data_IF_744948158556
#
_entry.id   IF_744948158556
#
_cell.length_a   1.000
_cell.length_b   1.000
_cell.length_c   1.000
_cell.angle_alpha   90.00
_cell.angle_beta   90.00
_cell.angle_gamma   90.00
#
_symmetry.space_group_name_H-M   'P 1'
#
loop_
_entity.id
_entity.type
_entity.pdbx_description
1 polymer ?
2 non-polymer ?
3 non-polymer ?
4 non-polymer ?
5 non-polymer ?
6 water ?
#
# COMPACT_ATOMS: atom_id res chain seq x y z
N UNK A 4 25.64 -16.36 7.09
CA UNK A 4 24.81 -16.93 5.93
C UNK A 4 23.46 -17.53 6.35
N UNK A 5 23.32 -17.78 7.63
CA UNK A 5 22.09 -18.37 8.16
C UNK A 5 21.42 -17.48 9.21
N UNK A 6 21.69 -16.16 9.12
CA UNK A 6 21.05 -15.21 10.03
C UNK A 6 19.57 -14.90 9.72
N UNK A 7 19.04 -13.94 10.47
CA UNK A 7 17.64 -13.48 10.34
C UNK A 7 17.24 -13.19 8.92
N UNK A 8 16.01 -13.55 8.59
CA UNK A 8 15.46 -13.20 7.27
C UNK A 8 14.27 -12.28 7.51
N UNK A 9 14.45 -11.00 7.19
CA UNK A 9 13.36 -10.06 7.40
C UNK A 9 12.28 -10.20 6.33
N UNK A 10 11.05 -9.78 6.66
CA UNK A 10 9.93 -9.81 5.73
C UNK A 10 9.59 -8.38 5.30
N UNK A 11 9.49 -8.19 3.99
CA UNK A 11 9.23 -6.83 3.45
C UNK A 11 8.06 -6.88 2.51
N UNK A 12 7.06 -6.02 2.80
CA UNK A 12 5.99 -5.68 1.87
C UNK A 12 6.40 -4.39 1.16
N UNK A 13 6.73 -4.52 -0.13
CA UNK A 13 7.17 -3.37 -0.97
C UNK A 13 5.92 -2.94 -1.78
N UNK A 14 5.16 -1.99 -1.21
CA UNK A 14 3.88 -1.64 -1.80
C UNK A 14 4.02 -0.45 -2.74
N UNK A 15 2.99 -0.21 -3.54
CA UNK A 15 2.99 0.92 -4.44
C UNK A 15 3.01 2.20 -3.66
N UNK A 16 2.27 2.24 -2.57
CA UNK A 16 2.04 3.40 -1.75
C UNK A 16 2.94 3.45 -0.51
N UNK A 17 2.92 2.32 0.20
CA UNK A 17 3.67 2.20 1.44
C UNK A 17 4.45 0.88 1.47
N UNK A 18 5.48 0.86 2.32
CA UNK A 18 6.25 -0.37 2.58
C UNK A 18 6.25 -0.61 4.06
N UNK A 19 6.55 -1.88 4.40
CA UNK A 19 6.53 -2.32 5.80
C UNK A 19 7.53 -3.45 5.98
N UNK A 20 8.21 -3.45 7.13
CA UNK A 20 9.20 -4.50 7.44
C UNK A 20 8.87 -5.12 8.82
N UNK A 21 9.00 -6.45 8.82
CA UNK A 21 8.76 -7.25 9.99
C UNK A 21 9.86 -8.31 10.12
N UNK A 22 10.00 -8.84 11.32
CA UNK A 22 10.96 -9.92 11.58
C UNK A 22 10.37 -10.79 12.68
N UNK A 23 10.76 -12.07 12.64
CA UNK A 23 10.43 -12.96 13.73
C UNK A 23 11.31 -12.65 14.92
N UNK A 24 10.70 -12.56 16.11
CA UNK A 24 11.41 -12.30 17.37
C UNK A 24 10.76 -13.12 18.49
N UNK A 25 11.54 -13.96 19.13
CA UNK A 25 10.96 -14.80 20.16
C UNK A 25 9.74 -15.60 19.76
N UNK A 26 9.73 -16.09 18.53
CA UNK A 26 8.65 -16.94 18.00
C UNK A 26 7.36 -16.18 17.61
N UNK A 27 7.37 -14.84 17.49
CA UNK A 27 6.20 -14.05 17.03
C UNK A 27 6.74 -13.00 16.06
N UNK A 28 5.99 -12.67 15.03
CA UNK A 28 6.38 -11.56 14.14
C UNK A 28 6.22 -10.22 14.84
N UNK A 29 7.19 -9.34 14.65
CA UNK A 29 7.19 -7.98 15.17
C UNK A 29 7.30 -7.05 13.96
N UNK A 30 6.49 -5.99 13.96
CA UNK A 30 6.57 -4.96 12.90
C UNK A 30 7.52 -3.89 13.41
N UNK A 31 8.52 -3.54 12.60
CA UNK A 31 9.52 -2.57 13.06
C UNK A 31 9.19 -1.11 12.69
N UNK A 32 9.34 -0.22 13.66
CA UNK A 32 9.08 1.18 13.45
C UNK A 32 10.27 1.86 12.78
N UNK A 33 9.95 2.80 11.86
CA UNK A 33 10.97 3.59 11.19
C UNK A 33 11.42 4.70 12.12
N UNK A 34 12.38 5.52 11.69
CA UNK A 34 12.88 6.54 12.58
C UNK A 34 11.91 7.68 12.87
N UNK A 35 10.80 7.75 12.15
CA UNK A 35 9.77 8.74 12.45
C UNK A 35 8.71 8.13 13.38
N UNK A 36 8.97 6.92 13.86
CA UNK A 36 8.09 6.18 14.77
C UNK A 36 6.92 5.51 14.11
N UNK A 37 6.98 5.30 12.80
CA UNK A 37 5.84 4.77 12.06
C UNK A 37 6.09 3.35 11.62
N UNK A 38 5.03 2.58 11.69
CA UNK A 38 5.06 1.17 11.32
C UNK A 38 4.95 0.86 9.84
N UNK A 39 4.65 1.91 9.06
CA UNK A 39 4.73 1.83 7.59
C UNK A 39 5.47 3.07 7.08
N UNK A 40 6.07 2.91 5.92
CA UNK A 40 6.94 3.99 5.35
C UNK A 40 6.45 4.21 3.89
N UNK A 41 6.21 5.51 3.52
CA UNK A 41 5.80 5.77 2.14
C UNK A 41 6.85 5.26 1.15
N UNK A 42 6.43 4.63 0.08
CA UNK A 42 7.30 4.12 -1.00
C UNK A 42 7.66 5.26 -1.93
N UNK A 43 8.40 6.23 -1.42
CA UNK A 43 8.64 7.49 -2.13
C UNK A 43 10.11 7.86 -1.90
N UNK A 44 10.80 8.28 -2.94
CA UNK A 44 12.24 8.54 -2.88
C UNK A 44 12.51 9.89 -3.59
N UNK A 45 13.24 10.76 -2.87
CA UNK A 45 13.64 12.03 -3.44
C UNK A 45 15.15 12.14 -3.61
N UNK A 46 15.57 12.68 -4.76
CA UNK A 46 17.00 12.78 -5.13
C UNK A 46 17.46 14.19 -5.12
N UNK A 47 18.56 14.45 -4.41
CA UNK A 47 19.30 15.75 -4.45
C UNK A 47 20.76 15.36 -4.60
N UNK A 48 21.19 15.16 -5.86
CA UNK A 48 22.51 14.59 -6.14
C UNK A 48 22.68 13.28 -5.41
N UNK A 49 23.66 13.20 -4.55
CA UNK A 49 23.88 11.97 -3.79
C UNK A 49 23.08 11.87 -2.56
N UNK A 50 22.37 12.91 -2.16
CA UNK A 50 21.56 12.85 -0.96
C UNK A 50 20.20 12.33 -1.38
N UNK A 51 19.84 11.20 -0.81
CA UNK A 51 18.61 10.51 -1.16
C UNK A 51 17.77 10.42 0.09
N UNK A 52 16.51 10.82 -0.01
CA UNK A 52 15.60 10.81 1.13
C UNK A 52 14.45 9.88 0.83
N UNK A 53 14.11 9.01 1.76
CA UNK A 53 13.02 8.05 1.59
C UNK A 53 11.96 8.26 2.61
N UNK A 54 10.69 8.04 2.20
CA UNK A 54 9.62 7.89 3.20
C UNK A 54 8.85 9.18 3.46
N UNK A 55 8.51 9.40 4.72
CA UNK A 55 7.63 10.49 5.12
C UNK A 55 8.14 11.85 4.67
N UNK A 56 9.44 12.09 4.80
CA UNK A 56 10.00 13.38 4.39
C UNK A 56 9.89 13.57 2.91
N UNK A 57 9.94 12.52 2.13
CA UNK A 57 9.75 12.56 0.67
C UNK A 57 8.27 12.74 0.30
N UNK A 58 7.36 12.09 1.04
CA UNK A 58 5.93 12.25 0.80
C UNK A 58 5.54 13.71 0.97
N UNK A 59 6.13 14.39 1.91
CA UNK A 59 5.84 15.86 2.11
C UNK A 59 6.23 16.75 0.97
N UNK A 60 6.97 16.24 0.00
CA UNK A 60 7.37 16.97 -1.19
C UNK A 60 6.95 16.31 -2.47
N UNK A 61 5.99 15.34 -2.35
CA UNK A 61 5.70 14.61 -3.52
C UNK A 61 5.09 15.43 -4.64
N UNK A 62 4.30 16.45 -4.28
CA UNK A 62 3.75 17.30 -5.28
C UNK A 62 4.72 18.45 -5.65
N UNK A 63 5.48 18.92 -4.68
CA UNK A 63 6.27 20.15 -4.88
C UNK A 63 7.65 19.93 -5.46
N UNK A 64 8.23 18.72 -5.37
CA UNK A 64 9.63 18.51 -5.80
C UNK A 64 9.67 17.68 -7.03
N UNK A 65 10.24 18.19 -8.14
CA UNK A 65 10.26 17.43 -9.38
C UNK A 65 11.19 16.22 -9.33
N UNK A 66 12.07 16.14 -8.31
CA UNK A 66 12.98 15.00 -8.20
C UNK A 66 12.53 13.99 -7.15
N UNK A 67 11.24 14.03 -6.79
CA UNK A 67 10.61 13.06 -5.90
C UNK A 67 9.83 12.06 -6.71
N UNK A 68 10.15 10.79 -6.53
CA UNK A 68 9.60 9.69 -7.29
C UNK A 68 8.57 8.90 -6.51
N UNK A 69 7.38 8.78 -7.10
CA UNK A 69 6.27 8.02 -6.45
C UNK A 69 5.88 6.89 -7.39
N UNK A 70 5.18 5.86 -6.81
CA UNK A 70 4.58 4.87 -7.63
C UNK A 70 5.55 4.10 -8.52
N UNK A 71 6.80 3.94 -8.05
CA UNK A 71 7.76 3.23 -8.87
C UNK A 71 7.40 1.79 -9.10
N UNK A 72 6.60 1.17 -8.20
CA UNK A 72 6.27 -0.21 -8.37
C UNK A 72 5.61 -0.51 -9.71
N UNK A 73 4.88 0.50 -10.21
CA UNK A 73 4.16 0.37 -11.47
C UNK A 73 5.09 0.09 -12.67
N UNK A 74 6.36 0.49 -12.54
CA UNK A 74 7.34 0.28 -13.62
C UNK A 74 8.17 -0.97 -13.48
N UNK A 75 8.03 -1.67 -12.35
CA UNK A 75 8.88 -2.84 -12.08
C UNK A 75 8.60 -3.88 -13.15
N UNK A 76 9.70 -4.45 -13.68
CA UNK A 76 9.62 -5.41 -14.72
C UNK A 76 9.70 -4.89 -16.12
N UNK A 77 9.67 -3.58 -16.23
CA UNK A 77 9.79 -2.91 -17.54
C UNK A 77 11.21 -2.34 -17.67
N UNK A 78 11.56 -1.87 -18.86
CA UNK A 78 12.85 -1.18 -19.07
C UNK A 78 12.61 0.33 -19.13
N UNK A 79 11.45 0.79 -18.65
CA UNK A 79 11.23 2.23 -18.50
C UNK A 79 12.18 2.78 -17.46
N UNK A 80 12.60 4.00 -17.61
CA UNK A 80 13.47 4.69 -16.67
C UNK A 80 12.73 5.92 -16.12
N UNK A 81 13.11 6.38 -14.95
CA UNK A 81 12.67 7.70 -14.47
C UNK A 81 13.88 8.62 -14.46
N UNK A 82 13.68 9.88 -14.68
CA UNK A 82 14.74 10.86 -14.75
C UNK A 82 14.69 11.77 -13.60
N UNK A 83 15.82 12.12 -13.06
CA UNK A 83 15.97 13.18 -12.07
C UNK A 83 17.10 14.08 -12.56
N UNK A 84 17.08 15.32 -12.08
CA UNK A 84 18.03 16.33 -12.53
C UNK A 84 19.02 16.66 -11.46
N UNK A 85 20.32 16.53 -11.84
CA UNK A 85 21.42 16.86 -10.96
C UNK A 85 21.56 18.38 -10.82
N UNK A 86 22.25 18.81 -9.82
CA UNK A 86 22.54 20.23 -9.55
C UNK A 86 23.16 20.93 -10.71
N UNK A 87 24.00 20.23 -11.45
CA UNK A 87 24.69 20.83 -12.60
C UNK A 87 23.88 20.75 -13.91
N UNK A 88 22.59 20.44 -13.79
CA UNK A 88 21.76 20.32 -14.91
C UNK A 88 21.74 19.09 -15.69
N UNK A 89 22.73 18.21 -15.46
CA UNK A 89 22.69 16.91 -16.15
C UNK A 89 21.57 16.02 -15.60
N UNK A 90 21.23 15.05 -16.42
CA UNK A 90 20.09 14.19 -16.12
C UNK A 90 20.60 12.80 -15.73
N UNK A 91 20.04 12.27 -14.65
CA UNK A 91 20.34 10.95 -14.15
C UNK A 91 19.15 10.07 -14.43
N UNK A 92 19.35 9.01 -15.15
CA UNK A 92 18.33 8.03 -15.47
C UNK A 92 18.42 6.88 -14.47
N UNK A 93 17.26 6.56 -13.89
CA UNK A 93 17.17 5.52 -12.87
C UNK A 93 16.26 4.42 -13.26
N UNK A 94 16.66 3.19 -12.96
CA UNK A 94 15.78 2.06 -13.22
C UNK A 94 14.78 1.92 -12.06
N UNK A 95 13.68 1.19 -12.29
CA UNK A 95 12.75 0.93 -11.20
C UNK A 95 13.44 0.10 -10.07
N UNK A 96 14.35 -0.78 -10.48
CA UNK A 96 15.13 -1.54 -9.54
C UNK A 96 15.94 -0.67 -8.58
N UNK A 97 16.59 0.36 -9.17
CA UNK A 97 17.42 1.25 -8.40
C UNK A 97 16.61 2.06 -7.38
N UNK A 98 15.45 2.58 -7.85
CA UNK A 98 14.63 3.39 -6.95
C UNK A 98 14.03 2.50 -5.84
N UNK A 99 13.50 1.33 -6.24
CA UNK A 99 12.98 0.38 -5.24
C UNK A 99 14.05 -0.02 -4.23
N UNK A 100 15.30 -0.14 -4.70
CA UNK A 100 16.40 -0.49 -3.82
C UNK A 100 16.62 0.53 -2.77
N UNK A 101 16.37 1.81 -3.08
CA UNK A 101 16.51 2.83 -2.04
C UNK A 101 15.48 2.64 -0.92
N UNK A 102 14.25 2.28 -1.30
CA UNK A 102 13.21 1.98 -0.26
C UNK A 102 13.67 0.77 0.57
N UNK A 103 14.12 -0.28 -0.12
CA UNK A 103 14.56 -1.49 0.59
C UNK A 103 15.71 -1.20 1.49
N UNK A 104 16.66 -0.39 1.01
CA UNK A 104 17.86 0.03 1.85
C UNK A 104 17.50 0.79 3.11
N UNK A 105 16.51 1.70 2.97
CA UNK A 105 16.03 2.45 4.10
C UNK A 105 15.42 1.51 5.16
N UNK A 106 14.55 0.57 4.71
CA UNK A 106 13.94 -0.39 5.63
C UNK A 106 15.04 -1.23 6.30
N UNK A 107 16.00 -1.72 5.52
CA UNK A 107 17.09 -2.55 6.01
C UNK A 107 17.83 -1.79 7.08
N UNK A 108 18.20 -0.56 6.76
CA UNK A 108 19.02 0.23 7.67
C UNK A 108 18.36 0.45 9.04
N UNK A 109 17.08 0.83 9.05
CA UNK A 109 16.44 1.09 10.32
C UNK A 109 16.14 -0.24 11.04
N UNK A 110 15.87 -1.28 10.28
CA UNK A 110 15.65 -2.61 10.87
C UNK A 110 16.89 -3.08 11.62
N UNK A 111 18.07 -2.92 11.01
CA UNK A 111 19.34 -3.31 11.60
C UNK A 111 19.53 -2.61 12.93
N UNK A 112 19.24 -1.32 12.97
CA UNK A 112 19.38 -0.54 14.22
C UNK A 112 18.41 -0.95 15.32
N UNK A 113 17.19 -1.34 14.93
CA UNK A 113 16.21 -1.79 15.90
C UNK A 113 16.55 -3.14 16.44
N UNK A 114 16.98 -4.04 15.56
CA UNK A 114 17.28 -5.44 15.95
C UNK A 114 18.63 -5.53 16.68
N UNK A 115 19.53 -4.63 16.35
CA UNK A 115 20.90 -4.63 16.90
C UNK A 115 21.85 -5.56 16.16
N UNK A 116 21.57 -5.88 14.92
CA UNK A 116 22.44 -6.76 14.11
C UNK A 116 22.40 -6.39 12.66
N UNK A 117 23.44 -6.71 11.91
CA UNK A 117 23.42 -6.58 10.47
C UNK A 117 22.42 -7.61 9.88
N UNK A 118 21.76 -7.23 8.81
CA UNK A 118 20.78 -8.05 8.13
C UNK A 118 21.15 -8.16 6.66
N UNK A 119 21.17 -9.37 6.14
CA UNK A 119 21.55 -9.62 4.77
C UNK A 119 20.64 -10.55 4.01
N UNK A 120 19.46 -10.80 4.55
CA UNK A 120 18.52 -11.82 3.96
C UNK A 120 17.10 -11.27 4.09
N UNK A 121 16.27 -11.49 3.09
CA UNK A 121 14.88 -11.04 3.13
C UNK A 121 14.00 -11.95 2.29
N UNK A 122 12.70 -11.94 2.69
CA UNK A 122 11.59 -12.36 1.83
C UNK A 122 10.85 -11.08 1.45
N UNK A 123 10.61 -10.95 0.14
CA UNK A 123 9.89 -9.77 -0.37
C UNK A 123 8.63 -10.27 -1.05
N UNK A 124 7.54 -9.55 -0.84
CA UNK A 124 6.25 -9.90 -1.41
C UNK A 124 6.04 -9.17 -2.72
N UNK A 125 5.16 -9.72 -3.54
CA UNK A 125 4.77 -9.15 -4.83
C UNK A 125 3.30 -9.51 -5.12
N UNK A 126 2.63 -8.77 -6.01
CA UNK A 126 1.29 -9.20 -6.35
C UNK A 126 1.28 -10.53 -7.05
N UNK A 127 0.17 -11.23 -6.88
CA UNK A 127 0.06 -12.58 -7.46
C UNK A 127 0.16 -12.58 -8.97
N UNK A 128 -0.22 -11.46 -9.59
CA UNK A 128 -0.17 -11.32 -11.04
C UNK A 128 1.21 -10.97 -11.60
N UNK A 129 2.20 -10.72 -10.77
CA UNK A 129 3.55 -10.45 -11.25
C UNK A 129 4.10 -11.61 -12.05
N UNK A 130 4.69 -11.31 -13.18
CA UNK A 130 5.33 -12.32 -14.01
C UNK A 130 6.82 -12.47 -13.66
N UNK A 131 7.55 -13.28 -14.40
CA UNK A 131 8.91 -13.52 -14.06
C UNK A 131 9.77 -12.25 -14.12
N UNK A 132 9.55 -11.40 -15.11
CA UNK A 132 10.33 -10.19 -15.20
C UNK A 132 10.07 -9.25 -14.01
N UNK A 133 8.82 -9.21 -13.57
CA UNK A 133 8.44 -8.33 -12.46
C UNK A 133 9.02 -8.85 -11.15
N UNK A 134 8.89 -10.18 -10.96
CA UNK A 134 9.50 -10.84 -9.78
C UNK A 134 11.05 -10.65 -9.77
N UNK A 135 11.67 -10.79 -10.93
CA UNK A 135 13.13 -10.69 -11.06
C UNK A 135 13.59 -9.27 -10.77
N UNK A 136 12.78 -8.28 -11.16
CA UNK A 136 13.09 -6.89 -10.86
C UNK A 136 13.10 -6.67 -9.40
N UNK A 137 12.13 -7.30 -8.71
CA UNK A 137 12.06 -7.17 -7.29
C UNK A 137 13.27 -7.80 -6.58
N UNK A 138 13.61 -9.03 -7.02
CA UNK A 138 14.84 -9.67 -6.49
C UNK A 138 16.09 -8.79 -6.70
N UNK A 139 16.20 -8.19 -7.89
CA UNK A 139 17.33 -7.32 -8.20
C UNK A 139 17.38 -6.12 -7.30
N UNK A 140 16.21 -5.52 -7.06
CA UNK A 140 16.16 -4.41 -6.14
C UNK A 140 16.72 -4.80 -4.79
N UNK A 141 16.29 -6.00 -4.33
CA UNK A 141 16.83 -6.49 -3.06
C UNK A 141 18.39 -6.65 -3.07
N UNK A 142 18.87 -7.19 -4.15
CA UNK A 142 20.33 -7.42 -4.30
C UNK A 142 21.07 -6.09 -4.26
N UNK A 143 20.52 -5.08 -4.96
CA UNK A 143 21.17 -3.75 -4.98
C UNK A 143 21.25 -3.21 -3.56
N UNK A 144 20.17 -3.47 -2.79
CA UNK A 144 20.11 -3.05 -1.40
C UNK A 144 20.90 -3.90 -0.42
N UNK A 145 21.61 -4.89 -0.88
CA UNK A 145 22.44 -5.70 0.02
C UNK A 145 21.69 -6.84 0.69
N UNK A 146 20.55 -7.22 0.12
CA UNK A 146 19.74 -8.31 0.67
C UNK A 146 19.77 -9.50 -0.25
N UNK A 147 20.12 -10.66 0.32
CA UNK A 147 19.89 -11.91 -0.36
C UNK A 147 18.36 -12.22 -0.31
N UNK A 148 17.70 -12.19 -1.45
CA UNK A 148 16.25 -12.39 -1.46
C UNK A 148 16.03 -13.91 -1.49
N UNK A 149 15.68 -14.41 -0.34
CA UNK A 149 15.57 -15.85 -0.12
C UNK A 149 14.37 -16.44 -0.85
N UNK A 150 13.28 -15.67 -0.92
CA UNK A 150 12.09 -16.07 -1.66
C UNK A 150 11.28 -14.81 -1.97
N UNK A 151 10.64 -14.87 -3.11
CA UNK A 151 9.60 -13.91 -3.50
C UNK A 151 8.27 -14.72 -3.27
N UNK A 152 7.35 -14.15 -2.49
CA UNK A 152 6.07 -14.78 -2.28
C UNK A 152 4.99 -13.80 -2.67
N UNK A 153 3.82 -14.32 -3.02
CA UNK A 153 2.65 -13.47 -3.35
C UNK A 153 2.06 -12.81 -2.14
N UNK A 154 1.59 -11.58 -2.30
CA UNK A 154 0.93 -10.80 -1.26
C UNK A 154 -0.27 -11.53 -0.58
N UNK A 155 -1.19 -12.14 -1.36
CA UNK A 155 -2.32 -12.79 -0.68
C UNK A 155 -1.88 -14.01 0.08
N UNK A 156 -0.86 -14.71 -0.39
CA UNK A 156 -0.26 -15.82 0.36
C UNK A 156 0.33 -15.33 1.65
N UNK A 157 1.09 -14.24 1.59
CA UNK A 157 1.62 -13.67 2.79
C UNK A 157 0.53 -13.36 3.83
N UNK A 158 -0.56 -12.75 3.36
CA UNK A 158 -1.65 -12.44 4.29
C UNK A 158 -2.21 -13.74 4.92
N UNK A 159 -2.38 -14.77 4.13
CA UNK A 159 -2.89 -16.05 4.67
C UNK A 159 -1.90 -16.62 5.71
N UNK A 160 -0.59 -16.53 5.45
CA UNK A 160 0.41 -16.95 6.44
C UNK A 160 0.27 -16.23 7.72
N UNK A 161 0.06 -14.90 7.63
CA UNK A 161 -0.08 -14.11 8.85
C UNK A 161 -1.23 -14.61 9.75
N UNK A 162 -2.32 -15.03 9.10
CA UNK A 162 -3.46 -15.55 9.83
C UNK A 162 -3.32 -17.02 10.13
N UNK A 163 -2.24 -17.68 9.76
CA UNK A 163 -2.01 -19.05 10.11
C UNK A 163 -2.85 -20.01 9.35
N UNK A 164 -3.37 -19.65 8.20
CA UNK A 164 -4.28 -20.47 7.45
C UNK A 164 -3.64 -21.72 6.91
N UNK A 165 -2.34 -21.66 6.70
CA UNK A 165 -1.59 -22.85 6.26
C UNK A 165 -1.66 -23.96 7.28
N UNK A 166 -1.93 -23.63 8.54
CA UNK A 166 -2.00 -24.62 9.66
C UNK A 166 -3.37 -25.22 9.78
N UNK A 167 -4.32 -24.81 8.96
CA UNK A 167 -5.65 -25.35 9.02
C UNK A 167 -5.58 -26.84 8.81
N UNK A 168 -6.51 -27.51 9.48
CA UNK A 168 -6.60 -28.89 9.38
C UNK A 168 -7.28 -29.45 8.15
N UNK A 169 -8.20 -28.71 7.60
CA UNK A 169 -8.89 -29.13 6.40
C UNK A 169 -8.49 -28.19 5.24
N UNK A 170 -8.77 -28.64 4.02
CA UNK A 170 -8.58 -27.79 2.85
C UNK A 170 -9.45 -26.55 2.96
N UNK A 171 -8.91 -25.38 2.66
CA UNK A 171 -9.63 -24.10 2.82
C UNK A 171 -9.58 -23.32 1.50
N UNK A 172 -10.70 -22.69 1.15
CA UNK A 172 -10.75 -21.67 0.11
C UNK A 172 -10.85 -20.34 0.78
N UNK A 173 -9.95 -19.44 0.40
CA UNK A 173 -9.82 -18.19 1.10
C UNK A 173 -9.89 -17.02 0.12
N UNK A 174 -10.81 -16.09 0.38
CA UNK A 174 -10.93 -14.86 -0.43
C UNK A 174 -10.13 -13.77 0.22
N UNK A 175 -9.22 -13.19 -0.57
CA UNK A 175 -8.42 -12.06 -0.09
C UNK A 175 -8.86 -10.81 -0.85
N UNK A 176 -9.36 -9.82 -0.10
CA UNK A 176 -9.81 -8.53 -0.69
C UNK A 176 -8.78 -7.51 -0.18
N UNK A 177 -7.98 -7.00 -1.16
CA UNK A 177 -6.82 -6.16 -0.83
C UNK A 177 -6.95 -4.80 -1.56
N UNK A 178 -7.30 -3.80 -0.78
CA UNK A 178 -7.50 -2.44 -1.31
C UNK A 178 -6.46 -1.56 -0.67
N UNK A 179 -5.44 -1.20 -1.48
CA UNK A 179 -4.31 -0.44 -0.96
C UNK A 179 -4.49 1.03 -1.29
N UNK A 180 -3.42 1.76 -1.52
CA UNK A 180 -3.49 3.17 -1.93
C UNK A 180 -3.66 3.32 -3.38
N UNK A 181 -3.08 2.43 -4.18
CA UNK A 181 -3.08 2.56 -5.60
C UNK A 181 -3.76 1.45 -6.42
N UNK A 182 -3.90 0.27 -5.76
CA UNK A 182 -4.37 -0.86 -6.46
C UNK A 182 -5.38 -1.69 -5.66
N UNK A 183 -6.17 -2.45 -6.40
CA UNK A 183 -7.23 -3.30 -5.81
C UNK A 183 -7.08 -4.68 -6.38
N UNK A 184 -6.84 -5.64 -5.43
CA UNK A 184 -6.64 -7.04 -5.81
C UNK A 184 -7.60 -7.96 -5.07
N UNK A 185 -8.27 -8.83 -5.83
CA UNK A 185 -9.06 -9.91 -5.19
C UNK A 185 -8.41 -11.20 -5.64
N UNK A 186 -8.18 -12.10 -4.67
CA UNK A 186 -7.57 -13.37 -4.96
C UNK A 186 -8.41 -14.49 -4.25
N UNK A 187 -8.56 -15.61 -4.93
CA UNK A 187 -9.13 -16.80 -4.29
C UNK A 187 -8.03 -17.83 -4.22
N UNK A 188 -7.70 -18.21 -2.98
CA UNK A 188 -6.62 -19.18 -2.72
C UNK A 188 -7.23 -20.50 -2.29
N UNK A 189 -6.55 -21.58 -2.65
CA UNK A 189 -6.87 -22.93 -2.14
C UNK A 189 -5.69 -23.33 -1.30
N UNK A 190 -5.90 -23.65 -0.04
CA UNK A 190 -4.79 -24.04 0.83
C UNK A 190 -5.05 -25.47 1.23
N UNK A 191 -4.12 -26.32 0.91
CA UNK A 191 -4.26 -27.74 1.19
C UNK A 191 -2.84 -28.30 1.41
N UNK A 192 -2.69 -29.09 2.49
CA UNK A 192 -1.40 -29.69 2.82
C UNK A 192 -0.33 -28.66 3.00
N UNK A 193 -0.73 -27.52 3.50
CA UNK A 193 0.21 -26.42 3.78
C UNK A 193 0.74 -25.75 2.55
N UNK A 194 0.11 -26.04 1.39
CA UNK A 194 0.51 -25.42 0.13
C UNK A 194 -0.59 -24.53 -0.38
N UNK A 195 -0.22 -23.49 -1.04
CA UNK A 195 -1.13 -22.49 -1.56
C UNK A 195 -1.24 -22.61 -3.07
N UNK A 196 -2.44 -22.48 -3.59
CA UNK A 196 -2.67 -22.45 -5.00
C UNK A 196 -3.59 -21.21 -5.25
N UNK A 197 -3.21 -20.38 -6.21
CA UNK A 197 -4.04 -19.22 -6.57
C UNK A 197 -5.02 -19.74 -7.59
N UNK A 198 -6.30 -19.80 -7.19
CA UNK A 198 -7.31 -20.26 -8.11
C UNK A 198 -7.78 -19.20 -9.12
N UNK A 199 -7.80 -17.94 -8.71
CA UNK A 199 -8.28 -16.89 -9.57
C UNK A 199 -7.90 -15.58 -8.94
N UNK A 200 -7.69 -14.58 -9.80
CA UNK A 200 -7.47 -13.21 -9.38
C UNK A 200 -8.30 -12.26 -10.23
N UNK A 201 -8.54 -11.11 -9.63
CA UNK A 201 -9.27 -10.03 -10.36
C UNK A 201 -8.96 -8.76 -9.67
N UNK A 202 -9.49 -7.65 -10.19
CA UNK A 202 -9.31 -6.39 -9.60
C UNK A 202 -8.94 -5.30 -10.62
N UNK A 203 -8.36 -4.23 -10.11
CA UNK A 203 -8.05 -3.05 -10.97
C UNK A 203 -6.81 -2.43 -10.34
N UNK A 204 -5.73 -2.42 -11.13
CA UNK A 204 -4.45 -1.87 -10.66
C UNK A 204 -4.39 -0.37 -10.73
N UNK A 205 -5.49 0.27 -11.06
CA UNK A 205 -5.64 1.70 -11.01
C UNK A 205 -6.68 2.21 -10.07
N UNK A 206 -7.11 1.39 -9.15
CA UNK A 206 -8.13 1.72 -8.17
C UNK A 206 -7.57 1.51 -6.78
N UNK A 207 -7.56 2.51 -5.95
CA UNK A 207 -7.08 2.40 -4.59
C UNK A 207 -7.47 3.57 -3.75
N UNK A 208 -7.04 3.64 -2.50
CA UNK A 208 -7.40 4.68 -1.57
C UNK A 208 -7.12 6.08 -2.07
N UNK A 209 -6.08 6.25 -2.89
CA UNK A 209 -5.80 7.58 -3.53
C UNK A 209 -7.04 8.12 -4.22
N UNK A 210 -7.81 7.25 -4.86
CA UNK A 210 -9.01 7.66 -5.57
C UNK A 210 -10.06 8.24 -4.64
N UNK A 211 -10.18 7.66 -3.47
CA UNK A 211 -11.10 8.21 -2.45
C UNK A 211 -10.60 9.57 -2.02
N UNK A 212 -9.30 9.71 -1.80
CA UNK A 212 -8.71 11.05 -1.49
C UNK A 212 -9.08 12.04 -2.57
N UNK A 213 -8.88 11.59 -3.82
CA UNK A 213 -9.04 12.47 -4.98
C UNK A 213 -10.47 12.95 -5.11
N UNK A 214 -11.46 12.15 -4.66
CA UNK A 214 -12.82 12.57 -4.64
C UNK A 214 -13.08 13.66 -3.65
N UNK A 215 -12.43 13.64 -2.51
CA UNK A 215 -12.56 14.71 -1.56
C UNK A 215 -11.91 15.97 -2.17
N UNK A 216 -10.74 15.83 -2.81
CA UNK A 216 -10.10 16.98 -3.51
C UNK A 216 -11.02 17.59 -4.54
N UNK A 217 -11.64 16.72 -5.34
CA UNK A 217 -12.60 17.16 -6.37
C UNK A 217 -13.71 17.94 -5.74
N UNK A 218 -14.22 17.46 -4.62
CA UNK A 218 -15.29 18.06 -3.88
C UNK A 218 -14.92 19.46 -3.34
N UNK A 219 -13.74 19.55 -2.74
CA UNK A 219 -13.24 20.83 -2.18
C UNK A 219 -13.10 21.81 -3.34
N UNK A 220 -12.55 21.32 -4.44
CA UNK A 220 -12.35 22.17 -5.62
C UNK A 220 -13.66 22.72 -6.13
N UNK A 221 -14.69 21.88 -6.15
CA UNK A 221 -16.05 22.36 -6.50
C UNK A 221 -16.60 23.35 -5.48
N UNK A 222 -16.36 23.15 -4.21
CA UNK A 222 -16.78 24.11 -3.20
C UNK A 222 -16.17 25.51 -3.44
N UNK A 223 -14.84 25.50 -3.69
CA UNK A 223 -14.05 26.75 -3.99
C UNK A 223 -14.67 27.46 -5.19
N UNK A 224 -14.93 26.67 -6.21
CA UNK A 224 -15.62 27.18 -7.45
C UNK A 224 -16.97 27.85 -7.28
N UNK A 225 -17.67 27.63 -6.18
CA UNK A 225 -18.95 28.33 -5.95
C UNK A 225 -18.74 29.80 -5.67
N UNK A 226 -17.62 30.13 -5.04
CA UNK A 226 -17.30 31.51 -4.70
C UNK A 226 -16.18 32.12 -5.52
N UNK A 227 -15.36 31.30 -6.18
CA UNK A 227 -14.23 31.80 -7.00
C UNK A 227 -14.09 31.12 -8.35
N UNK A 228 -13.95 31.93 -9.40
CA UNK A 228 -13.69 31.41 -10.77
C UNK A 228 -12.33 31.89 -11.33
N UNK A 229 -11.75 31.05 -12.20
CA UNK A 229 -10.42 31.33 -12.83
C UNK A 229 -9.20 31.28 -11.94
N UNK A 230 -9.25 30.47 -10.89
CA UNK A 230 -8.12 30.40 -9.97
C UNK A 230 -6.88 29.63 -10.44
N UNK A 231 -7.10 28.72 -11.36
CA UNK A 231 -6.04 27.86 -11.84
C UNK A 231 -5.37 27.05 -10.73
N UNK A 232 -6.17 26.57 -9.82
CA UNK A 232 -5.76 25.94 -8.59
C UNK A 232 -4.67 24.85 -8.74
N UNK A 233 -4.78 24.03 -9.77
CA UNK A 233 -3.71 23.01 -10.01
C UNK A 233 -2.30 23.50 -10.16
N UNK A 234 -2.11 24.69 -10.70
CA UNK A 234 -0.80 25.19 -10.90
C UNK A 234 -0.15 25.67 -9.61
N UNK A 235 -0.92 25.66 -8.52
CA UNK A 235 -0.37 26.05 -7.26
C UNK A 235 0.04 24.80 -6.56
N UNK A 236 1.30 24.36 -6.65
CA UNK A 236 1.74 23.10 -6.13
C UNK A 236 1.67 23.02 -4.67
N UNK A 237 1.86 24.08 -3.99
CA UNK A 237 1.81 24.19 -2.57
C UNK A 237 0.37 23.92 -2.11
N UNK A 238 -0.59 24.52 -2.80
CA UNK A 238 -1.99 24.34 -2.54
C UNK A 238 -2.33 22.86 -2.80
N UNK A 239 -1.83 22.31 -3.86
CA UNK A 239 -2.11 20.93 -4.18
C UNK A 239 -1.55 19.97 -3.16
N UNK A 240 -0.34 20.17 -2.69
CA UNK A 240 0.24 19.36 -1.62
C UNK A 240 -0.66 19.44 -0.40
N UNK A 241 -1.10 20.62 -0.01
CA UNK A 241 -1.99 20.76 1.14
C UNK A 241 -3.30 20.06 0.96
N UNK A 242 -3.87 20.11 -0.20
CA UNK A 242 -5.16 19.45 -0.48
C UNK A 242 -4.99 17.97 -0.38
N UNK A 243 -3.91 17.40 -0.88
CA UNK A 243 -3.70 15.96 -0.80
C UNK A 243 -3.57 15.55 0.65
N UNK A 244 -2.83 16.28 1.44
CA UNK A 244 -2.66 15.94 2.84
C UNK A 244 -3.99 16.06 3.57
N UNK A 245 -4.73 17.13 3.34
CA UNK A 245 -6.01 17.33 4.02
C UNK A 245 -7.00 16.24 3.63
N UNK A 246 -7.04 15.86 2.38
CA UNK A 246 -7.98 14.85 1.90
C UNK A 246 -7.72 13.52 2.53
N UNK A 247 -6.48 13.06 2.53
CA UNK A 247 -6.15 11.78 3.13
C UNK A 247 -6.49 11.84 4.61
N UNK A 248 -6.18 12.90 5.33
CA UNK A 248 -6.46 13.01 6.74
C UNK A 248 -7.97 12.95 6.99
N UNK A 249 -8.79 13.64 6.19
CA UNK A 249 -10.22 13.67 6.36
C UNK A 249 -10.79 12.28 6.13
N UNK A 250 -10.38 11.61 5.09
CA UNK A 250 -10.82 10.26 4.80
C UNK A 250 -10.55 9.33 5.96
N UNK A 251 -9.32 9.39 6.50
CA UNK A 251 -8.94 8.52 7.59
C UNK A 251 -9.77 8.81 8.80
N UNK A 252 -10.02 10.06 9.13
CA UNK A 252 -10.84 10.35 10.30
C UNK A 252 -12.26 9.81 10.13
N UNK A 253 -12.78 9.79 8.92
CA UNK A 253 -14.14 9.28 8.65
C UNK A 253 -14.24 7.75 8.74
N UNK A 254 -13.12 7.05 8.89
CA UNK A 254 -13.23 5.61 9.20
C UNK A 254 -13.57 5.39 10.64
N UNK A 255 -13.31 6.37 11.48
CA UNK A 255 -13.56 6.28 12.93
C UNK A 255 -14.67 7.16 13.45
N UNK A 256 -15.00 8.22 12.75
CA UNK A 256 -15.96 9.25 13.21
C UNK A 256 -16.97 9.46 12.10
N UNK A 257 -18.09 10.10 12.43
CA UNK A 257 -19.12 10.34 11.46
C UNK A 257 -19.00 11.67 10.76
N UNK A 258 -18.08 12.51 11.20
CA UNK A 258 -17.83 13.78 10.51
C UNK A 258 -16.38 14.18 10.70
N UNK A 259 -15.93 15.05 9.80
CA UNK A 259 -14.58 15.58 9.87
C UNK A 259 -14.64 17.01 9.31
N UNK A 260 -13.76 17.85 9.82
CA UNK A 260 -13.70 19.26 9.38
C UNK A 260 -12.41 19.49 8.60
N UNK A 261 -12.57 19.93 7.36
CA UNK A 261 -11.47 20.30 6.47
C UNK A 261 -11.26 21.81 6.62
N UNK A 262 -10.07 22.21 7.11
CA UNK A 262 -9.79 23.61 7.32
C UNK A 262 -8.52 23.96 6.62
N UNK A 263 -8.63 24.86 5.66
CA UNK A 263 -7.46 25.29 4.86
C UNK A 263 -7.47 26.84 4.74
N UNK A 264 -7.06 27.52 5.76
CA UNK A 264 -6.90 28.96 5.67
C UNK A 264 -5.80 29.32 4.67
N UNK A 265 -5.98 30.41 3.93
CA UNK A 265 -4.94 30.91 3.02
C UNK A 265 -4.46 29.81 2.06
N UNK A 266 -5.39 29.12 1.44
CA UNK A 266 -5.06 28.02 0.52
C UNK A 266 -4.41 28.59 -0.73
N UNK A 267 -4.97 29.66 -1.26
CA UNK A 267 -4.40 30.35 -2.37
C UNK A 267 -4.97 31.78 -2.37
N UNK A 268 -4.57 32.56 -3.34
CA UNK A 268 -5.01 33.95 -3.36
C UNK A 268 -5.67 34.28 -4.70
N UNK A 269 -6.54 35.24 -4.65
CA UNK A 269 -7.17 35.82 -5.88
C UNK A 269 -6.98 37.30 -5.72
N UNK A 270 -7.47 38.07 -6.67
CA UNK A 270 -7.36 39.49 -6.65
C UNK A 270 -8.20 40.13 -5.53
N UNK A 271 -9.09 39.30 -4.95
CA UNK A 271 -9.89 39.81 -3.80
C UNK A 271 -9.37 39.24 -2.46
N UNK A 272 -8.21 38.67 -2.45
CA UNK A 272 -7.64 38.18 -1.20
C UNK A 272 -7.59 36.69 -1.10
N UNK A 273 -7.38 36.19 0.13
CA UNK A 273 -7.19 34.78 0.30
C UNK A 273 -8.40 33.95 0.04
N UNK A 274 -8.15 32.77 -0.46
CA UNK A 274 -9.14 31.73 -0.60
C UNK A 274 -8.97 30.80 0.58
N UNK A 275 -10.04 30.61 1.32
CA UNK A 275 -10.03 29.69 2.42
C UNK A 275 -11.02 28.53 2.25
N UNK A 276 -10.81 27.49 2.97
CA UNK A 276 -11.77 26.37 3.02
C UNK A 276 -12.10 26.07 4.44
N UNK A 277 -13.35 25.97 4.77
CA UNK A 277 -13.80 25.43 6.06
C UNK A 277 -15.01 24.60 5.69
N UNK A 278 -14.85 23.31 5.69
CA UNK A 278 -15.92 22.41 5.22
C UNK A 278 -16.09 21.25 6.20
N UNK A 279 -17.30 20.97 6.58
CA UNK A 279 -17.62 19.79 7.35
C UNK A 279 -18.04 18.72 6.38
N UNK A 280 -17.37 17.60 6.44
CA UNK A 280 -17.67 16.45 5.55
C UNK A 280 -18.15 15.30 6.42
N UNK A 281 -19.39 14.88 6.17
CA UNK A 281 -19.93 13.73 6.95
C UNK A 281 -19.49 12.43 6.26
N UNK A 282 -19.58 11.35 7.05
CA UNK A 282 -19.33 10.02 6.51
C UNK A 282 -20.34 9.71 5.41
N UNK A 283 -21.61 10.11 5.64
CA UNK A 283 -22.63 9.79 4.62
C UNK A 283 -22.32 10.52 3.29
N UNK A 284 -21.95 11.79 3.36
CA UNK A 284 -21.65 12.54 2.12
C UNK A 284 -20.41 11.93 1.45
N UNK A 285 -19.40 11.60 2.25
CA UNK A 285 -18.14 10.99 1.71
C UNK A 285 -18.50 9.70 0.96
N UNK A 286 -19.36 8.87 1.59
CA UNK A 286 -19.77 7.64 0.96
C UNK A 286 -20.57 7.85 -0.34
N UNK A 287 -21.44 8.86 -0.34
CA UNK A 287 -22.17 9.16 -1.58
C UNK A 287 -21.19 9.61 -2.70
N UNK A 288 -20.25 10.48 -2.36
CA UNK A 288 -19.26 10.98 -3.33
C UNK A 288 -18.42 9.88 -3.92
N UNK A 289 -18.11 8.86 -3.08
CA UNK A 289 -17.19 7.78 -3.49
C UNK A 289 -17.88 6.52 -3.89
N UNK A 290 -19.22 6.54 -3.99
CA UNK A 290 -19.98 5.30 -4.33
C UNK A 290 -19.49 4.64 -5.61
N UNK A 291 -19.18 5.38 -6.68
CA UNK A 291 -18.75 4.67 -7.87
C UNK A 291 -17.41 3.90 -7.63
N UNK A 292 -16.52 4.44 -6.81
CA UNK A 292 -15.23 3.75 -6.48
C UNK A 292 -15.52 2.45 -5.72
N UNK A 293 -16.35 2.58 -4.69
CA UNK A 293 -16.72 1.43 -3.91
C UNK A 293 -17.33 0.36 -4.74
N UNK A 294 -18.32 0.72 -5.55
CA UNK A 294 -19.01 -0.25 -6.35
C UNK A 294 -18.16 -0.94 -7.38
N UNK A 295 -17.12 -0.27 -7.83
CA UNK A 295 -16.21 -0.91 -8.76
C UNK A 295 -15.43 -2.10 -8.13
N UNK A 296 -15.43 -2.17 -6.80
CA UNK A 296 -14.78 -3.32 -6.14
C UNK A 296 -15.66 -4.54 -6.03
N UNK A 297 -16.92 -4.47 -6.46
CA UNK A 297 -17.86 -5.58 -6.27
C UNK A 297 -17.70 -6.64 -7.30
N UNK A 298 -17.72 -6.33 -8.58
CA UNK A 298 -17.67 -7.33 -9.62
C UNK A 298 -16.40 -8.20 -9.58
N UNK A 299 -15.23 -7.67 -9.15
CA UNK A 299 -14.05 -8.56 -9.07
C UNK A 299 -14.27 -9.71 -8.06
N UNK A 300 -15.04 -9.49 -7.02
CA UNK A 300 -15.37 -10.60 -6.14
C UNK A 300 -16.10 -11.72 -6.87
N UNK A 301 -17.15 -11.31 -7.55
CA UNK A 301 -17.90 -12.27 -8.35
C UNK A 301 -17.11 -12.90 -9.49
N UNK A 302 -16.18 -12.12 -10.05
CA UNK A 302 -15.28 -12.66 -11.05
C UNK A 302 -14.45 -13.86 -10.58
N UNK A 303 -13.86 -13.75 -9.39
CA UNK A 303 -13.05 -14.86 -8.90
C UNK A 303 -13.90 -16.10 -8.57
N UNK A 304 -15.11 -15.85 -8.06
CA UNK A 304 -16.06 -16.95 -7.75
C UNK A 304 -16.37 -17.64 -9.06
N UNK A 305 -16.70 -16.85 -10.06
CA UNK A 305 -17.03 -17.42 -11.39
C UNK A 305 -15.87 -18.24 -12.00
N UNK A 306 -14.70 -17.64 -11.98
CA UNK A 306 -13.59 -18.30 -12.63
C UNK A 306 -13.18 -19.59 -11.92
N UNK A 307 -13.22 -19.57 -10.59
CA UNK A 307 -12.86 -20.76 -9.80
C UNK A 307 -13.98 -21.82 -9.79
N UNK A 308 -15.12 -21.49 -10.38
CA UNK A 308 -16.29 -22.38 -10.45
C UNK A 308 -16.74 -22.87 -9.10
N UNK A 309 -16.75 -22.01 -8.15
CA UNK A 309 -17.27 -22.27 -6.81
C UNK A 309 -18.57 -21.59 -6.56
N UNK A 310 -19.25 -22.02 -5.52
CA UNK A 310 -20.35 -21.29 -4.93
C UNK A 310 -19.84 -20.41 -3.82
N UNK A 311 -20.51 -19.29 -3.54
CA UNK A 311 -20.11 -18.40 -2.45
C UNK A 311 -19.89 -19.09 -1.10
N UNK A 312 -20.76 -20.08 -0.81
CA UNK A 312 -20.69 -20.81 0.46
C UNK A 312 -19.42 -21.66 0.57
N UNK A 313 -18.72 -21.87 -0.54
CA UNK A 313 -17.46 -22.62 -0.51
C UNK A 313 -16.29 -21.77 -0.01
N UNK A 314 -16.51 -20.46 0.12
CA UNK A 314 -15.43 -19.61 0.68
C UNK A 314 -15.43 -19.80 2.17
N UNK A 315 -14.31 -20.31 2.69
CA UNK A 315 -14.22 -20.60 4.10
C UNK A 315 -13.82 -19.44 4.99
N UNK A 316 -12.95 -18.58 4.41
CA UNK A 316 -12.48 -17.44 5.16
C UNK A 316 -12.28 -16.26 4.22
N UNK A 317 -12.46 -15.04 4.76
CA UNK A 317 -12.19 -13.80 3.99
C UNK A 317 -11.15 -13.01 4.77
N UNK A 318 -10.14 -12.54 4.05
CA UNK A 318 -9.10 -11.70 4.65
C UNK A 318 -9.24 -10.27 4.04
N UNK A 319 -9.28 -9.29 4.92
CA UNK A 319 -9.22 -7.87 4.50
C UNK A 319 -7.76 -7.41 4.63
N UNK A 320 -7.22 -6.94 3.50
CA UNK A 320 -5.82 -6.51 3.46
C UNK A 320 -5.83 -5.08 2.83
N UNK A 321 -4.90 -4.29 3.31
CA UNK A 321 -4.75 -2.94 2.73
C UNK A 321 -5.36 -1.90 3.66
N UNK A 322 -4.74 -0.72 3.73
CA UNK A 322 -5.26 0.27 4.62
C UNK A 322 -6.69 0.73 4.36
N UNK A 323 -7.09 0.68 3.09
CA UNK A 323 -8.42 1.18 2.71
C UNK A 323 -9.54 0.28 3.25
N UNK A 324 -9.24 -0.96 3.66
CA UNK A 324 -10.24 -1.86 4.18
C UNK A 324 -10.64 -1.46 5.58
N UNK A 325 -10.03 -0.46 6.17
CA UNK A 325 -10.53 0.17 7.38
C UNK A 325 -11.80 0.96 7.20
N UNK A 326 -12.13 1.29 5.96
CA UNK A 326 -13.36 2.07 5.72
C UNK A 326 -14.62 1.20 5.98
N UNK A 327 -15.56 1.70 6.80
CA UNK A 327 -16.75 0.90 7.10
C UNK A 327 -17.49 0.44 5.88
N UNK A 328 -17.65 1.32 4.88
CA UNK A 328 -18.37 0.90 3.69
C UNK A 328 -17.76 -0.27 2.92
N UNK A 329 -16.42 -0.31 2.95
CA UNK A 329 -15.72 -1.42 2.32
C UNK A 329 -16.02 -2.73 3.04
N UNK A 330 -15.96 -2.70 4.36
CA UNK A 330 -16.27 -3.87 5.16
C UNK A 330 -17.67 -4.38 4.82
N UNK A 331 -18.60 -3.45 4.78
CA UNK A 331 -20.02 -3.80 4.52
C UNK A 331 -20.19 -4.41 3.15
N UNK A 332 -19.50 -3.84 2.16
CA UNK A 332 -19.59 -4.38 0.82
C UNK A 332 -19.11 -5.83 0.78
N UNK A 333 -17.97 -6.10 1.40
CA UNK A 333 -17.42 -7.46 1.39
C UNK A 333 -18.39 -8.44 2.08
N UNK A 334 -18.91 -8.03 3.22
CA UNK A 334 -19.93 -8.85 3.95
C UNK A 334 -21.09 -9.17 3.06
N UNK A 335 -21.54 -8.17 2.27
CA UNK A 335 -22.70 -8.38 1.38
C UNK A 335 -22.47 -9.42 0.29
N UNK A 336 -21.21 -9.60 -0.10
CA UNK A 336 -20.87 -10.49 -1.16
C UNK A 336 -20.54 -11.93 -0.71
N UNK A 337 -20.36 -12.14 0.56
CA UNK A 337 -20.11 -13.49 1.10
C UNK A 337 -20.98 -13.66 2.33
N UNK A 338 -22.24 -13.81 2.10
CA UNK A 338 -23.15 -13.81 3.23
C UNK A 338 -22.86 -14.86 4.25
N UNK A 339 -22.97 -14.48 5.51
CA UNK A 339 -22.77 -15.41 6.61
C UNK A 339 -21.41 -15.38 7.24
N UNK A 340 -20.39 -14.95 6.49
CA UNK A 340 -19.03 -14.97 6.92
C UNK A 340 -18.59 -13.65 7.51
N UNK A 341 -17.82 -13.70 8.56
CA UNK A 341 -17.28 -12.51 9.18
C UNK A 341 -15.91 -12.38 8.62
N UNK A 342 -15.56 -11.23 7.93
CA UNK A 342 -14.24 -11.07 7.41
C UNK A 342 -13.21 -10.94 8.55
N UNK A 343 -12.00 -11.24 8.20
CA UNK A 343 -10.91 -11.12 9.13
C UNK A 343 -10.22 -9.75 8.92
N UNK A 344 -10.13 -8.95 9.98
CA UNK A 344 -9.38 -7.70 9.99
C UNK A 344 -8.68 -7.48 11.32
N UNK A 345 -8.51 -8.56 12.08
CA UNK A 345 -7.89 -8.49 13.38
C UNK A 345 -6.39 -8.21 13.35
N UNK A 346 -5.73 -8.58 12.26
CA UNK A 346 -4.34 -8.23 12.09
C UNK A 346 -4.35 -6.94 11.26
N UNK A 347 -3.70 -5.91 11.77
CA UNK A 347 -3.64 -4.59 11.12
C UNK A 347 -3.52 -4.76 9.61
N UNK A 348 -4.50 -4.29 8.79
CA UNK A 348 -4.48 -4.65 7.40
C UNK A 348 -3.36 -4.03 6.59
N UNK A 349 -2.78 -2.99 7.13
CA UNK A 349 -1.61 -2.46 6.35
C UNK A 349 -0.26 -3.04 6.86
N UNK A 350 -0.28 -4.01 7.79
CA UNK A 350 0.90 -4.73 8.23
C UNK A 350 0.87 -6.20 7.90
N UNK A 351 -0.30 -6.73 7.60
CA UNK A 351 -0.46 -8.17 7.48
C UNK A 351 0.41 -8.85 6.44
N UNK A 352 0.69 -8.18 5.33
CA UNK A 352 1.53 -8.75 4.29
C UNK A 352 3.00 -8.86 4.77
N UNK A 353 3.50 -7.81 5.39
CA UNK A 353 4.86 -7.88 5.95
C UNK A 353 4.97 -8.93 7.03
N UNK A 354 3.97 -9.05 7.88
CA UNK A 354 3.97 -10.05 8.93
C UNK A 354 4.06 -11.40 8.31
N UNK A 355 3.28 -11.72 7.28
CA UNK A 355 3.36 -12.99 6.58
C UNK A 355 4.73 -13.23 5.99
N UNK A 356 5.32 -12.20 5.39
CA UNK A 356 6.67 -12.33 4.85
C UNK A 356 7.67 -12.67 5.96
N UNK A 357 7.53 -12.09 7.12
CA UNK A 357 8.43 -12.37 8.24
C UNK A 357 8.26 -13.82 8.69
N UNK A 358 7.02 -14.32 8.76
CA UNK A 358 6.75 -15.72 9.13
C UNK A 358 7.42 -16.61 8.09
N UNK A 359 7.32 -16.30 6.82
CA UNK A 359 7.97 -17.06 5.75
C UNK A 359 9.49 -17.05 5.94
N UNK A 360 10.04 -15.91 6.32
CA UNK A 360 11.46 -15.82 6.59
C UNK A 360 11.87 -16.74 7.71
N UNK A 361 11.12 -16.76 8.83
CA UNK A 361 11.43 -17.65 9.95
C UNK A 361 11.40 -19.08 9.51
N UNK A 362 10.39 -19.48 8.76
CA UNK A 362 10.29 -20.83 8.25
C UNK A 362 11.53 -21.17 7.42
N UNK A 363 11.98 -20.28 6.54
CA UNK A 363 13.12 -20.56 5.67
C UNK A 363 14.42 -20.66 6.47
N UNK A 364 14.54 -19.88 7.52
CA UNK A 364 15.77 -19.94 8.34
C UNK A 364 15.84 -21.21 9.12
N UNK A 365 14.71 -21.83 9.49
CA UNK A 365 14.68 -23.06 10.28
C UNK A 365 14.92 -22.69 11.73
N UNK A 366 14.93 -23.71 12.52
CA UNK A 366 15.02 -23.51 13.99
C UNK A 366 13.66 -23.17 14.61
N UNK A 367 13.19 -24.24 15.17
CA UNK A 367 12.01 -24.38 15.94
C UNK A 367 12.25 -24.16 17.46
N UNK A 368 13.01 -23.13 17.83
CA UNK A 368 13.08 -22.39 19.19
C UNK A 368 14.47 -22.23 19.72
X LIG B 1 -0.46 -3.78 -0.44
X LIG C 1 -0.95 -0.71 -3.06
X LIG C 1 0.24 -1.18 -3.98
X LIG C 1 -2.28 -1.22 -3.57
X LIG C 1 -1.09 0.86 -3.08
X LIG C 1 0.11 -0.48 -0.34
X LIG C 1 0.46 -1.65 0.46
X LIG C 1 1.18 0.38 -0.77
X LIG C 1 -0.74 -1.20 -1.57
X LIG C 1 -1.61 0.23 1.88
X LIG C 1 -2.21 -1.11 2.03
X LIG C 1 -0.66 0.70 2.89
X LIG C 1 -0.97 0.38 0.46
X LIG C 1 -2.82 1.23 1.76
X LIG C 1 -2.63 2.67 1.67
X LIG C 1 -4.00 3.28 1.65
X LIG C 1 -4.74 2.98 2.87
X LIG C 1 -3.93 4.79 1.53
X LIG C 1 -4.89 5.18 0.56
X LIG C 1 -4.34 5.26 2.93
X LIG C 1 -4.91 6.56 2.99
X LIG C 1 -5.34 4.18 3.28
X LIG C 1 -5.70 4.13 4.69
X LIG C 1 -4.83 3.87 5.74
X LIG C 1 -5.51 3.91 6.92
X LIG C 1 -6.81 4.21 6.62
X LIG C 1 -8.01 4.43 7.37
X LIG C 1 -7.97 4.33 8.70
X LIG C 1 -9.13 4.65 6.68
X LIG C 1 -9.15 4.72 5.34
X LIG C 1 -8.07 4.57 4.56
X LIG C 1 -6.92 4.29 5.19
X LIG D 1 -0.10 6.74 5.51
X LIG D 1 -1.01 7.78 5.16
X LIG D 1 -1.08 5.64 5.90
X LIG D 1 -1.25 4.80 4.77
X LIG D 1 -0.66 4.94 7.17
X LIG D 1 -1.82 4.27 7.57
X LIG E 1 2.34 -3.29 -10.37
X LIG E 1 3.04 -3.41 -11.58
X LIG E 1 1.34 -2.25 -10.46
X LIG E 1 0.11 -2.84 -10.86
X LIG E 1 1.12 -1.70 -9.10
X LIG E 1 2.09 -1.03 -8.55
X LIG F 1 9.05 -26.47 1.54
X LIG F 1 9.90 -27.41 0.85
X LIG F 1 9.38 -25.08 1.03
X LIG F 1 8.25 -24.18 0.99
X LIG F 1 10.41 -24.47 1.93
X LIG F 1 9.94 -24.10 3.23
X LIG G 1 4.35 -5.70 17.41
X LIG G 1 3.32 -6.56 18.04
X LIG G 1 4.40 -5.73 15.92
X LIG G 1 5.59 -6.29 18.00
X LIG G 1 4.14 -4.29 17.88
X LIG H 1 12.14 -17.55 -5.60
X LIG H 1 12.07 -17.44 -7.06
X LIG H 1 12.09 -18.95 -5.15
X LIG H 1 13.47 -16.91 -5.21
X LIG H 1 11.16 -16.84 -4.91
X LIG I 1 7.03 20.88 -11.70
X LIG I 1 6.48 19.83 -12.53
X LIG I 1 8.42 21.28 -12.14
X LIG I 1 6.13 22.04 -11.70
X LIG I 1 7.31 20.57 -10.29
#
# INVERSE_FOLDING_TARGET
MSADNGLIIGIDLGTTNSCVSVMEGGRPVVLENPEGKRTTPSIVSYKNNEIIVGDAAKRQMVTNPNTIVSIKRLMGTSNKVKVQNADGTTKELSPEQVSAQILSYLKDFAEKKIGKKISRAVITVPAYFNDAERNATKTAGKIAGLNVERIINEPTAAALAYGIDKASREMKVLVYDLGGGTFDVSLLDIAEGTFEVLATAGDNRLGGDDWDNKIIEYISAYIAKEHQGLNLSKDKMAMQRLKEAAERAKIELSAQLETIISLPFLTVTQKGPVNVELKLTRAKFEELTKPLLERTRNPISDVIKEAKIKPEEINEILLVGGSTRMPAVQKLVESMVPGKKPNRSINPDEVVAIGAAIQGGVLRGDLEHHHHHH
MG MG
ANP PG O1G O2G O3G PB O1B O2B N3B PA O1A O2A O3A O5' C5' C4' O4' C3' O3' C2' O2' C1' N9 C8 N7 C5 C6 N6 N1 C2 N3 C4
GOL C1 O1 C2 O2 C3 O3
GOL C1 O1 C2 O2 C3 O3
GOL C1 O1 C2 O2 C3 O3
SO4 S O1 O2 O3 O4
SO4 S O1 O2 O3 O4
SO4 S O1 O2 O3 O4
#
